data_IF_884323040625
#
_entry.id   IF_884323040625
#
_cell.length_a   1.000
_cell.length_b   1.000
_cell.length_c   1.000
_cell.angle_alpha   90.00
_cell.angle_beta   90.00
_cell.angle_gamma   90.00
#
_symmetry.space_group_name_H-M   'P 1'
#
loop_
_entity.id
_entity.type
_entity.pdbx_description
1 polymer ?
#
# COMPACT_ATOMS: atom_id res chain seq x y z
N UNK A 1 -15.11 -5.18 -10.50
CA UNK A 1 -13.88 -6.03 -10.07
C UNK A 1 -12.89 -5.20 -11.01
N UNK A 2 -11.63 -5.54 -10.47
CA UNK A 2 -10.34 -4.40 -11.03
C UNK A 2 -9.84 -5.94 -11.78
N UNK A 3 -9.04 -5.30 -12.73
CA UNK A 3 -7.94 -6.11 -13.48
C UNK A 3 -6.90 -6.26 -12.93
N UNK A 4 -6.30 -7.58 -13.15
CA UNK A 4 -4.72 -7.80 -12.35
C UNK A 4 -3.71 -6.30 -12.52
N UNK A 5 -3.53 -5.66 -13.31
CA UNK A 5 -3.12 -4.46 -12.80
C UNK A 5 -3.58 -3.51 -12.20
N UNK A 6 -4.92 -3.46 -12.19
CA UNK A 6 -5.88 -2.34 -11.43
C UNK A 6 -5.96 -2.82 -9.81
N UNK A 7 -5.83 -3.74 -9.81
CA UNK A 7 -5.59 -4.22 -8.39
C UNK A 7 -4.06 -4.31 -7.73
N UNK A 8 -2.83 -4.49 -8.49
CA UNK A 8 -1.43 -4.16 -8.16
C UNK A 8 -1.56 -2.54 -7.79
N UNK A 9 -2.28 -1.79 -8.44
CA UNK A 9 -2.19 -0.43 -8.66
C UNK A 9 -2.91 0.11 -7.44
N UNK A 10 -3.85 -0.62 -7.06
CA UNK A 10 -4.79 0.34 -5.72
C UNK A 10 -3.77 -0.31 -4.73
N UNK A 11 -3.58 -1.54 -4.81
CA UNK A 11 -2.48 -2.36 -3.59
C UNK A 11 -1.22 -1.40 -3.15
N UNK A 12 -0.89 -1.01 -4.72
CA UNK A 12 0.22 0.00 -4.47
C UNK A 12 0.02 1.68 -3.74
N UNK A 13 -1.02 2.30 -3.89
CA UNK A 13 -1.82 2.73 -3.43
C UNK A 13 -2.20 3.05 -1.96
N UNK A 14 -2.13 2.00 -1.60
CA UNK A 14 -2.88 1.96 -0.29
C UNK A 14 -1.19 1.54 0.88
N UNK A 15 -0.32 1.18 0.15
CA UNK A 15 0.90 1.10 0.69
C UNK A 15 1.21 2.03 0.78
N UNK A 16 1.27 2.99 -0.36
CA UNK A 16 2.27 4.49 -0.42
C UNK A 16 1.53 5.14 0.69
N UNK A 17 -0.05 5.33 0.98
CA UNK A 17 -0.54 6.27 1.68
C UNK A 17 -0.28 6.01 3.30
N UNK A 18 0.33 4.26 3.47
CA UNK A 18 1.03 4.18 5.05
C UNK A 18 2.69 5.13 5.40
N UNK A 19 3.01 5.35 4.14
CA UNK A 19 4.20 5.93 4.10
C UNK A 19 4.50 6.86 5.31
N UNK A 20 3.88 7.61 6.00
CA UNK A 20 3.83 8.60 6.76
C UNK A 20 4.25 7.43 8.57
N UNK A 21 3.50 6.47 8.77
CA UNK A 21 3.13 5.37 9.34
C UNK A 21 4.67 4.58 9.46
N UNK A 22 5.25 4.22 8.25
CA UNK A 22 6.79 4.07 7.99
C UNK A 22 7.39 4.51 8.73
N UNK A 23 7.90 5.87 8.34
CA UNK A 23 8.56 6.61 8.70
C UNK A 23 8.82 7.26 10.22
N UNK A 24 7.69 7.40 10.81
CA UNK A 24 6.96 7.43 12.74
C UNK A 24 7.87 5.94 12.52
N UNK A 25 7.78 4.74 12.51
CA UNK A 25 8.21 3.54 12.93
C UNK A 25 9.64 3.41 12.82
N UNK A 26 10.20 3.78 11.72
CA UNK A 26 11.60 3.54 11.48
C UNK A 26 12.55 5.13 12.43
N UNK A 27 11.63 6.26 13.06
CA UNK A 27 12.01 6.83 13.59
C UNK A 27 12.44 6.22 15.17
N UNK A 28 11.22 5.99 15.68
CA UNK A 28 10.84 5.31 16.74
C UNK A 28 11.36 3.80 17.49
N UNK A 29 11.64 3.22 16.51
CA UNK A 29 12.48 1.89 16.95
C UNK A 29 13.94 1.12 15.82
N UNK A 30 14.06 2.41 15.17
CA UNK A 30 15.46 1.91 14.64
C UNK A 30 15.19 1.11 13.07
N UNK A 31 13.69 0.96 12.69
CA UNK A 31 13.17 0.32 11.59
C UNK A 31 13.77 0.38 10.02
N UNK A 32 14.46 -0.37 9.56
CA UNK A 32 14.60 0.06 8.09
C UNK A 32 13.76 -0.28 6.96
N UNK A 33 13.41 0.80 6.70
CA UNK A 33 12.40 1.02 5.76
C UNK A 33 13.05 1.05 4.16
N UNK A 34 14.17 0.87 4.37
CA UNK A 34 14.83 1.19 2.62
C UNK A 34 14.66 0.56 1.89
N UNK A 35 14.47 -1.23 2.05
CA UNK A 35 13.69 -1.91 1.29
C UNK A 35 12.46 -1.77 0.30
N UNK A 36 11.43 -1.39 1.90
CA UNK A 36 10.36 -0.90 1.23
C UNK A 36 9.99 0.78 0.39
N UNK A 37 11.02 1.23 0.62
CA UNK A 37 10.84 2.52 -0.11
C UNK A 37 11.64 2.51 -1.64
N UNK A 38 12.59 1.30 -1.80
CA UNK A 38 12.88 0.83 -2.79
C UNK A 38 11.97 0.02 -3.67
N UNK A 39 11.24 -0.92 -3.58
CA UNK A 39 10.18 -1.69 -3.90
C UNK A 39 9.38 -0.72 -4.28
N UNK A 40 8.99 -0.22 -3.39
CA UNK A 40 7.44 1.16 -3.92
C UNK A 40 8.50 2.02 -5.09
N UNK A 41 9.28 2.40 -5.01
CA UNK A 41 10.10 2.99 -6.33
C UNK A 41 9.63 2.57 -7.48
N UNK A 42 10.03 1.33 -7.52
CA UNK A 42 10.23 0.37 -8.77
C UNK A 42 9.27 -0.36 -9.03
N UNK A 43 8.40 -0.21 -7.98
CA UNK A 43 6.74 -0.89 -8.33
C UNK A 43 5.89 0.55 -9.38
N UNK A 44 6.08 1.27 -8.69
CA UNK A 44 5.61 2.75 -9.29
C UNK A 44 6.14 2.80 -10.71
N UNK A 45 7.75 2.81 -10.80
CA UNK A 45 8.48 2.80 -11.95
C UNK A 45 7.65 1.46 -13.14
N UNK A 46 7.42 0.31 -12.92
CA UNK A 46 7.13 -0.59 -13.34
C UNK A 46 5.49 -0.05 -13.88
N UNK A 47 4.69 -0.18 -13.07
CA UNK A 47 2.97 0.47 -13.22
C UNK A 47 2.97 1.38 -14.81
N UNK A 48 4.11 2.50 -14.05
CA UNK A 48 3.99 3.42 -15.36
C UNK A 48 4.86 3.17 -16.46
N UNK A 49 5.46 1.83 -16.56
CA UNK A 49 5.99 1.49 -17.54
C UNK A 49 7.31 2.06 -17.66
N UNK A 50 7.69 2.77 -17.01
CA UNK A 50 9.26 3.15 -16.78
C UNK A 50 10.21 2.23 -16.46
N UNK A 51 10.13 0.92 -15.59
CA UNK A 51 10.94 0.01 -15.37
C UNK A 51 9.96 -0.70 -16.24
N UNK A 52 11.10 -1.69 -17.57
CA UNK A 52 10.28 -2.70 -18.36
C UNK A 52 10.73 -4.16 -17.46
N UNK A 53 11.72 -4.30 -16.93
CA UNK A 53 11.94 -5.66 -16.36
C UNK A 53 11.61 -6.00 -15.28
N UNK A 54 10.89 -7.41 -15.88
CA UNK A 54 9.58 -7.78 -14.29
C UNK A 54 11.09 -8.07 -13.15
N UNK A 55 11.72 -9.15 -14.03
CA UNK A 55 12.71 -9.80 -13.26
C UNK A 55 13.68 -8.64 -12.03
N UNK A 56 13.63 -7.76 -12.82
CA UNK A 56 14.32 -6.69 -11.45
C UNK A 56 13.50 -6.11 -10.54
N UNK A 57 12.04 -6.15 -11.10
CA UNK A 57 10.91 -5.80 -9.79
C UNK A 57 10.93 -6.95 -9.12
N UNK A 58 11.32 -8.02 -9.36
CA UNK A 58 11.35 -8.95 -8.07
C UNK A 58 12.20 -9.53 -7.56
N UNK A 59 13.56 -8.91 -7.66
CA UNK A 59 14.75 -8.90 -6.88
C UNK A 59 14.97 -7.91 -5.71
N UNK A 60 13.96 -7.06 -5.93
CA UNK A 60 13.26 -5.43 -5.05
C UNK A 60 12.25 -6.03 -4.07
N UNK A 61 11.51 -6.95 -4.52
CA UNK A 61 10.71 -7.77 -4.01
C UNK A 61 11.27 -8.65 -2.81
N UNK A 62 12.33 -9.71 -3.43
CA UNK A 62 12.64 -10.39 -2.56
C UNK A 62 13.71 -9.56 -1.63
N UNK A 63 14.56 -8.86 -1.92
CA UNK A 63 14.96 -8.12 -0.78
C UNK A 63 14.45 -7.65 0.47
N UNK A 64 12.88 -7.34 0.13
CA UNK A 64 11.90 -6.36 0.69
C UNK A 64 11.55 -7.35 1.54
N UNK A 65 11.26 -8.56 0.97
CA UNK A 65 11.02 -9.85 2.20
C UNK A 65 12.02 -10.59 2.83
N UNK A 66 13.05 -10.58 2.29
CA UNK A 66 13.70 -10.60 3.17
C UNK A 66 14.33 -10.13 4.31
N UNK A 67 13.98 -8.76 4.35
CA UNK A 67 14.45 -7.47 5.22
C UNK A 67 12.88 -7.95 6.29
N UNK A 68 11.68 -8.26 5.67
CA UNK A 68 10.36 -8.86 6.69
C UNK A 68 10.74 -9.27 7.44
N UNK A 69 11.19 -10.63 7.04
CA UNK A 69 11.34 -11.65 7.82
C UNK A 69 12.17 -11.46 8.94
N UNK A 70 13.49 -10.58 9.09
CA UNK A 70 14.50 -10.24 10.11
C UNK A 70 13.40 -8.73 11.17
N UNK A 71 12.54 -8.47 11.12
CA UNK A 71 12.06 -7.44 11.72
C UNK A 71 10.59 -8.03 12.44
N UNK A 72 10.46 -7.92 13.51
CA UNK A 72 9.51 -8.11 14.43
C UNK A 72 8.51 -6.56 14.91
N UNK A 73 7.80 -6.34 13.83
CA UNK A 73 6.37 -5.01 14.22
C UNK A 73 6.35 -4.87 15.86
N UNK A 74 6.45 -3.90 16.26
CA UNK A 74 5.83 -3.49 17.55
C UNK A 74 3.99 -3.74 17.81
N UNK A 75 3.77 -4.90 18.55
CA UNK A 75 2.46 -4.63 19.19
C UNK A 75 1.88 -3.31 19.28
N UNK A 76 1.82 -2.65 18.34
CA UNK A 76 0.96 -1.30 18.45
C UNK A 76 -0.02 -0.83 17.25
N UNK A 77 -0.41 -0.06 17.53
CA UNK A 77 -1.64 0.52 16.26
C UNK A 77 -0.52 0.68 15.16
N UNK A 78 0.70 1.41 15.29
CA UNK A 78 1.47 1.90 14.19
C UNK A 78 2.41 0.48 13.55
N UNK A 79 2.19 -0.36 14.64
CA UNK A 79 3.10 -1.58 13.80
C UNK A 79 2.09 -2.55 12.92
N UNK A 80 0.77 -2.27 13.60
CA UNK A 80 -0.14 -3.35 12.63
C UNK A 80 -0.82 -2.49 11.39
N UNK A 81 -0.73 -0.75 11.60
CA UNK A 81 -1.02 0.08 10.18
C UNK A 81 0.51 -0.37 8.94
N UNK A 82 1.87 -0.80 9.81
CA UNK A 82 2.75 -0.69 8.81
C UNK A 82 2.83 -2.07 8.62
N UNK A 83 2.30 -3.09 9.11
CA UNK A 83 1.83 -4.50 8.44
C UNK A 83 0.62 -4.15 7.70
N UNK A 84 -0.03 -3.49 7.16
CA UNK A 84 -0.88 -3.17 6.33
C UNK A 84 -0.50 -3.27 4.83
N UNK A 85 0.89 -2.19 5.31
CA UNK A 85 1.46 -1.33 3.94
C UNK A 85 2.50 -2.38 3.70
N UNK A 86 2.73 -3.47 4.55
CA UNK A 86 3.68 -4.43 4.24
C UNK A 86 2.87 -5.20 3.17
N UNK A 87 1.92 -5.83 3.40
CA UNK A 87 0.35 -6.76 3.20
C UNK A 87 0.06 -6.02 1.83
N UNK A 88 -0.07 -4.71 1.80
CA UNK A 88 -0.66 -4.00 1.01
C UNK A 88 0.45 -3.97 -0.42
N UNK A 89 1.78 -4.17 -0.14
CA UNK A 89 2.85 -4.15 -1.28
C UNK A 89 2.65 -5.71 -2.14
N UNK A 90 2.79 -6.47 -0.90
CA UNK A 90 2.93 -7.86 -1.16
C UNK A 90 1.85 -8.22 -2.25
N UNK A 91 0.74 -8.03 -1.78
CA UNK A 91 -1.02 -8.23 -2.75
C UNK A 91 -0.49 -7.35 -4.20
N UNK A 92 0.21 -6.13 -4.26
CA UNK A 92 0.64 -5.06 -5.37
C UNK A 92 1.46 -6.47 -6.18
N UNK A 93 2.39 -6.99 -5.74
CA UNK A 93 3.15 -7.62 -6.34
C UNK A 93 2.60 -9.11 -6.94
N UNK A 94 1.81 -9.82 -6.02
CA UNK A 94 1.34 -11.10 -6.22
C UNK A 94 -0.17 -10.91 -7.72
N UNK A 95 -0.71 -10.00 -7.33
CA UNK A 95 -1.52 -9.18 -8.52
C UNK A 95 -0.74 -9.42 -9.77
N UNK A 96 0.27 -8.70 -10.04
CA UNK A 96 1.00 -8.73 -11.29
C UNK A 96 1.33 -10.49 -11.95
N UNK A 97 1.48 -11.04 -10.96
CA UNK A 97 2.10 -12.57 -11.35
C UNK A 97 1.11 -13.57 -11.22
N UNK A 98 0.06 -13.00 -10.62
CA UNK A 98 -1.23 -14.45 -10.62
C UNK A 98 -2.41 -12.97 -10.91
N UNK A 99 -3.27 -13.49 -11.79
CA UNK A 99 -4.41 -12.89 -12.45
C UNK A 99 -5.82 -13.57 -11.13
N UNK A 100 -5.59 -14.59 -10.95
CA UNK A 100 -6.40 -14.90 -9.97
C UNK A 100 -6.47 -14.31 -8.37
N UNK A 101 -5.18 -14.03 -8.29
CA UNK A 101 -4.66 -13.35 -6.87
C UNK A 101 -5.41 -11.56 -6.66
N UNK A 102 -6.16 -11.30 -5.74
CA UNK A 102 -7.33 -10.54 -5.23
C UNK A 102 -7.45 -10.14 -3.42
N UNK A 103 -6.14 -9.57 -2.83
CA UNK A 103 -6.31 -9.16 -1.65
C UNK A 103 -7.34 -8.33 -1.56
N UNK A 104 -8.17 -7.39 -2.20
CA UNK A 104 -8.16 -6.10 -1.91
C UNK A 104 -9.33 -6.24 -0.97
N UNK A 105 -10.52 -7.19 -0.86
CA UNK A 105 -11.21 -7.43 0.57
C UNK A 105 -10.68 -7.72 1.33
N UNK A 106 -9.50 -8.52 1.63
CA UNK A 106 -8.46 -8.61 2.84
C UNK A 106 -7.70 -7.48 3.45
N UNK A 107 -7.33 -6.80 2.70
CA UNK A 107 -6.63 -5.14 2.75
C UNK A 107 -7.98 -4.57 3.48
N UNK A 108 -9.35 -4.30 3.26
CA UNK A 108 -10.25 -3.27 2.88
C UNK A 108 -10.56 -4.32 4.46
N UNK A 109 -10.39 -5.44 4.62
CA UNK A 109 -11.01 -6.15 6.02
C UNK A 109 -9.96 -5.19 7.33
N UNK A 110 -9.26 -5.70 7.06
CA UNK A 110 -7.75 -4.83 7.71
C UNK A 110 -7.79 -3.30 7.95
N UNK A 111 -8.25 -2.62 7.08
CA UNK A 111 -8.75 -1.46 7.27
C UNK A 111 -9.14 -1.27 8.37
N UNK A 112 -10.43 -2.08 8.33
CA UNK A 112 -12.00 -1.96 9.21
C UNK A 112 -11.52 -2.39 10.60
N UNK A 113 -10.70 -3.41 10.72
CA UNK A 113 -10.27 -3.54 11.95
C UNK A 113 -9.08 -2.96 12.40
N UNK A 114 -8.20 -2.02 11.84
CA UNK A 114 -7.56 -0.71 12.61
C UNK A 114 -8.27 0.36 12.75
N UNK A 115 -9.28 0.53 12.17
CA UNK A 115 -10.13 1.57 12.95
C UNK A 115 -11.29 1.29 14.10
N UNK A 116 -11.53 -0.19 14.33
CA UNK A 116 -12.42 -0.58 15.01
C UNK A 116 -11.26 -0.22 16.43
N UNK A 117 -9.94 -0.43 16.21
CA UNK A 117 -8.69 -0.67 17.61
C UNK A 117 -8.64 0.61 17.86
N UNK A 118 -8.50 1.68 16.71
CA UNK A 118 -7.86 3.24 17.08
C UNK A 118 -10.05 4.03 17.82
N UNK A 119 -10.44 3.60 17.69
CA UNK A 119 -11.93 3.61 18.44
C UNK A 119 -11.35 2.83 19.99
N UNK A 120 -11.27 2.05 20.04
CA UNK A 120 -11.03 1.35 21.31
C UNK A 120 -9.63 1.82 22.07
N UNK A 121 -8.94 2.25 21.26
CA UNK A 121 -7.38 3.43 22.12
C UNK A 121 -8.07 4.62 22.23
N UNK A 122 -9.90 4.87 21.76
CA UNK A 122 -10.08 6.16 22.35
C UNK A 122 -9.54 7.38 21.46
N UNK A 123 -9.38 7.03 19.84
CA UNK A 123 -9.33 7.74 18.61
C UNK A 123 -10.69 7.97 17.98
N UNK A 124 -10.30 9.02 17.02
CA UNK A 124 -11.95 9.28 16.51
C UNK A 124 -11.35 8.65 14.98
N UNK A 125 -12.33 7.27 14.93
CA UNK A 125 -12.00 6.59 13.81
C UNK A 125 -12.74 7.08 12.39
N UNK A 126 -14.33 7.35 12.66
CA UNK A 126 -15.48 8.16 12.02
C UNK A 126 -15.03 8.56 10.73
N UNK A 127 -14.92 10.23 10.85
CA UNK A 127 -13.96 10.55 9.89
C UNK A 127 -12.88 9.83 9.06
N UNK A 128 -11.94 9.33 9.47
CA UNK A 128 -10.82 8.80 8.67
C UNK A 128 -11.37 7.52 8.07
N UNK A 129 -12.30 6.87 8.52
CA UNK A 129 -12.88 5.74 7.89
C UNK A 129 -13.78 6.20 6.52
N UNK A 130 -14.07 7.45 6.44
CA UNK A 130 -15.34 7.96 5.94
C UNK A 130 -14.24 8.44 4.42
N UNK A 131 -12.76 9.36 4.99
CA UNK A 131 -11.83 9.90 3.96
C UNK A 131 -11.36 8.17 3.22
N UNK A 132 -10.89 7.15 3.73
CA UNK A 132 -10.55 6.17 3.75
C UNK A 132 -11.55 5.71 2.29
N UNK A 133 -13.08 5.69 2.63
CA UNK A 133 -14.06 4.86 1.83
C UNK A 133 -14.19 6.08 0.47
N UNK A 134 -14.18 7.17 0.45
CA UNK A 134 -13.73 8.00 -0.46
C UNK A 134 -12.77 7.91 -1.66
N UNK A 135 -11.52 7.71 -0.84
CA UNK A 135 -10.27 7.26 -1.64
C UNK A 135 -10.89 5.85 -2.06
N UNK A 136 -10.75 5.18 -1.66
CA UNK A 136 -11.43 3.33 -2.36
C UNK A 136 -12.37 3.99 -3.25
N UNK A 137 -13.27 4.53 -3.23
CA UNK A 137 -14.27 4.65 -4.78
C UNK A 137 -13.57 5.21 -5.72
N UNK A 138 -12.75 6.68 -4.65
CA UNK A 138 -12.17 7.22 -6.67
C UNK A 138 -11.23 6.23 -6.97
N UNK A 139 -10.21 5.62 -6.33
CA UNK A 139 -9.00 4.44 -6.90
C UNK A 139 -9.94 3.70 -7.54
N UNK A 140 -11.30 3.25 -6.96
CA UNK A 140 -11.65 2.01 -8.09
C UNK A 140 -12.00 2.41 -9.28
N UNK A 141 -12.76 3.72 -9.07
CA UNK A 141 -13.23 3.96 -10.08
C UNK A 141 -12.19 4.34 -11.57
N UNK A 142 -11.04 5.28 -10.88
CA UNK A 142 -10.17 5.68 -12.13
C UNK A 142 -9.31 4.06 -12.58
N UNK A 143 -9.32 3.12 -11.82
CA UNK A 143 -8.51 1.77 -12.19
C UNK A 143 -9.53 0.66 -12.92
N UNK A 144 -10.92 1.29 -13.08
CA UNK A 144 -11.59 0.35 -13.83
C UNK A 144 -11.56 -0.05 -14.80
N UNK A 145 -11.04 1.20 -15.72
CA UNK A 145 -10.92 0.75 -17.01
C UNK A 145 -9.02 0.36 -17.35
N UNK A 146 -8.51 0.21 -16.77
CA UNK A 146 -6.72 -0.04 -16.51
C UNK A 146 -6.94 -1.22 -16.61
N UNK A 147 -6.90 -1.82 -17.95
CA UNK A 147 -6.34 -3.33 -17.72
C UNK A 147 -4.69 -3.98 -17.95
N UNK A 148 -3.92 -3.01 -18.62
CA UNK A 148 -2.27 -3.03 -19.16
C UNK A 148 -1.65 -2.03 -18.75
N UNK A 149 -0.35 -2.32 -18.72
CA UNK A 149 0.56 -1.60 -18.43
C UNK A 149 1.18 -0.45 -19.79
N UNK A 150 1.54 1.02 -19.58
CA UNK A 150 1.77 1.60 -18.71
C UNK A 150 0.25 2.54 -18.30
N UNK A 151 0.30 2.45 -16.67
CA UNK A 151 -0.79 3.38 -16.18
C UNK A 151 -0.93 4.47 -16.34
N UNK A 152 -1.89 5.21 -17.12
CA UNK A 152 -1.99 6.79 -17.68
C UNK A 152 -1.50 7.59 -16.07
N UNK A 153 -0.23 8.52 -17.11
CA UNK A 153 0.36 9.31 -15.29
C UNK A 153 -0.24 10.48 -14.52
N UNK A 154 -2.09 10.52 -15.17
CA UNK A 154 -3.31 11.22 -14.47
C UNK A 154 -3.33 10.21 -13.19
N UNK A 155 -3.98 9.23 -13.69
CA UNK A 155 -4.27 8.32 -12.86
C UNK A 155 -3.05 8.00 -11.59
N UNK A 156 -1.97 7.40 -11.76
CA UNK A 156 -0.96 7.14 -10.64
C UNK A 156 -0.46 8.67 -10.02
N UNK A 157 -0.78 9.83 -10.03
CA UNK A 157 -0.57 10.85 -9.61
C UNK A 157 -2.21 10.56 -8.42
N UNK A 158 -2.91 10.37 -8.79
CA UNK A 158 -4.18 10.67 -8.17
C UNK A 158 -4.35 9.18 -6.97
N UNK A 159 -3.38 8.10 -7.41
CA UNK A 159 -3.31 7.72 -5.95
C UNK A 159 -2.54 7.20 -5.43
N UNK A 160 -1.36 8.69 -5.71
CA UNK A 160 -0.05 9.02 -4.61
C UNK A 160 -0.09 9.90 -3.92
N UNK A 161 -0.93 11.26 -4.50
CA UNK A 161 -1.04 12.34 -3.73
C UNK A 161 -1.95 12.21 -2.42
N UNK A 162 -1.50 12.22 -1.93
CA UNK A 162 -2.67 12.25 -0.81
C UNK A 162 -1.62 12.96 0.74
N UNK A 163 -1.82 13.92 1.16
CA UNK A 163 -1.42 14.96 2.07
C UNK A 163 -1.22 14.27 3.42
N UNK A 164 -2.39 13.63 3.58
CA UNK A 164 -2.64 12.94 4.87
C UNK A 164 -3.04 11.08 4.48
N UNK A 165 -2.25 10.84 5.68
CA UNK A 165 -2.61 8.83 5.48
C UNK A 165 -4.11 9.19 5.94
N UNK A 166 -4.72 7.55 5.43
CA UNK A 166 -5.64 7.32 6.00
C UNK A 166 -5.89 7.04 7.19
N UNK A 167 -5.01 7.21 8.26
CA UNK A 167 -5.22 7.20 9.72
C UNK A 167 -4.73 8.44 10.43
N UNK A 168 -4.51 9.74 9.24
CA UNK A 168 -4.37 10.96 9.86
C UNK A 168 -3.23 11.37 10.09
N UNK A 169 -2.18 10.58 9.97
CA UNK A 169 -0.56 11.23 9.92
C UNK A 169 -0.19 11.84 8.21
N UNK A 170 0.21 13.11 8.84
CA UNK A 170 0.88 14.05 7.87
C UNK A 170 2.19 13.51 7.62
N UNK A 171 2.84 13.67 6.32
CA UNK A 171 3.94 13.28 6.05
C UNK A 171 4.83 14.37 5.38
#
# INVERSE_FOLDING_TARGET
MLSSIGRSAWCYAVSVCCRPHLELQADEDGFDIGPWNKLISKLGNYLNGELKSHSNLERFFNEFIESREQYELSDSLNGRISELAFSAITGAFDALNDDECDDTDLICASMNDLYDELDELGGESGPLRTYWQELDQEWKAALTSTKQRPIARDIMKSLTETDVSMFGLEG
#
